data_IF_501362708631
#
_entry.id   IF_501362708631
#
_cell.length_a   1.000
_cell.length_b   1.000
_cell.length_c   1.000
_cell.angle_alpha   90.00
_cell.angle_beta   90.00
_cell.angle_gamma   90.00
#
_symmetry.space_group_name_H-M   'P 1'
#
loop_
_entity.id
_entity.type
_entity.pdbx_description
1 polymer ?
#
# COMPACT_ATOMS: atom_id res chain seq x y z
N UNK A 1 8.76 -39.18 5.49
CA UNK A 1 8.09 -37.86 5.35
C UNK A 1 6.80 -38.18 4.05
N UNK A 2 5.43 -38.76 5.02
CA UNK A 2 4.70 -39.60 4.01
C UNK A 2 4.05 -38.22 3.12
N UNK A 3 3.43 -38.19 1.76
CA UNK A 3 2.35 -37.53 0.90
C UNK A 3 2.00 -36.53 2.22
N UNK A 4 0.99 -37.64 2.89
CA UNK A 4 -0.27 -36.82 3.74
C UNK A 4 0.38 -36.10 4.87
N UNK A 5 1.64 -36.64 5.61
CA UNK A 5 2.06 -35.64 6.34
C UNK A 5 2.27 -34.16 6.67
N UNK A 6 3.00 -34.28 5.10
CA UNK A 6 3.58 -32.90 4.44
C UNK A 6 2.41 -32.02 4.27
N UNK A 7 1.11 -32.23 3.19
CA UNK A 7 -0.36 -31.77 3.14
C UNK A 7 -0.88 -31.54 3.98
N UNK A 8 -0.77 -32.03 5.62
CA UNK A 8 -1.10 -31.98 6.86
C UNK A 8 -0.82 -30.88 7.75
N UNK A 9 0.60 -30.50 7.57
CA UNK A 9 1.78 -29.62 8.42
C UNK A 9 1.45 -28.63 7.29
N UNK A 10 1.33 -28.50 5.81
CA UNK A 10 0.92 -27.36 5.15
C UNK A 10 -0.56 -26.65 5.36
N UNK A 11 -1.36 -27.36 5.56
CA UNK A 11 -2.42 -27.33 6.05
C UNK A 11 -2.80 -26.70 7.42
N UNK A 12 -2.27 -26.68 8.24
CA UNK A 12 -2.41 -26.23 9.81
C UNK A 12 -1.72 -24.76 9.50
N UNK A 13 -0.18 -24.68 9.22
CA UNK A 13 0.97 -23.51 8.62
C UNK A 13 0.06 -22.89 8.25
N UNK A 14 -1.02 -22.95 7.12
CA UNK A 14 -1.63 -22.28 6.66
C UNK A 14 -3.20 -21.44 7.46
N UNK A 15 -3.58 -22.62 8.13
CA UNK A 15 -4.14 -21.99 9.08
C UNK A 15 -4.24 -21.04 9.79
N UNK A 16 -2.92 -21.18 10.57
CA UNK A 16 -2.06 -20.19 11.94
C UNK A 16 -2.33 -19.26 11.06
N UNK A 17 -1.49 -18.68 9.78
CA UNK A 17 -1.37 -18.00 8.63
C UNK A 17 -2.21 -16.41 8.73
N UNK A 18 -3.44 -17.28 8.37
CA UNK A 18 -4.67 -16.75 8.03
C UNK A 18 -5.44 -16.14 9.46
N UNK A 19 -5.19 -17.29 10.58
CA UNK A 19 -5.94 -16.57 11.83
C UNK A 19 -5.01 -15.59 12.77
N UNK A 20 -3.93 -15.40 12.35
CA UNK A 20 -2.85 -14.40 12.37
C UNK A 20 -3.14 -13.11 11.66
N UNK A 21 -3.09 -13.21 10.66
CA UNK A 21 -3.51 -12.40 9.60
C UNK A 21 -4.69 -11.35 9.47
N UNK A 22 -5.85 -12.48 10.13
CA UNK A 22 -6.92 -11.71 10.50
C UNK A 22 -7.12 -11.20 11.95
N UNK A 23 -6.36 -11.31 12.85
CA UNK A 23 -6.82 -11.07 13.94
C UNK A 23 -5.47 -9.71 13.95
N UNK A 24 -4.77 -9.44 13.74
CA UNK A 24 -3.45 -8.53 12.90
C UNK A 24 -4.05 -7.14 12.39
N UNK A 25 -4.12 -7.79 11.30
CA UNK A 25 -4.79 -6.36 9.83
C UNK A 25 -6.29 -6.67 10.06
N UNK A 26 -7.27 -7.65 10.25
CA UNK A 26 -8.82 -7.85 9.78
C UNK A 26 -8.55 -7.56 8.32
N UNK A 27 -8.11 -8.85 7.82
CA UNK A 27 -8.35 -8.88 6.05
C UNK A 27 -7.36 -10.60 6.01
N UNK A 28 -7.79 -10.96 4.76
CA UNK A 28 -7.30 -12.16 4.56
C UNK A 28 -5.85 -11.94 3.85
N UNK A 29 -4.67 -12.09 4.57
CA UNK A 29 -3.20 -12.44 4.14
C UNK A 29 -3.02 -13.68 3.23
N UNK A 30 -3.46 -14.57 3.54
CA UNK A 30 -2.80 -15.56 2.35
C UNK A 30 -3.60 -15.44 1.17
N UNK A 31 -4.91 -14.78 0.81
CA UNK A 31 -5.33 -14.74 -0.34
C UNK A 31 -4.63 -13.25 -0.90
N UNK A 32 -4.12 -12.14 -0.04
CA UNK A 32 -3.54 -10.92 -0.05
C UNK A 32 -2.10 -11.55 -0.83
N UNK A 33 -1.34 -12.47 0.02
CA UNK A 33 -0.28 -12.68 -0.47
C UNK A 33 -0.05 -13.87 -2.21
N UNK A 34 -1.36 -14.62 -2.45
CA UNK A 34 -1.30 -15.38 -3.41
C UNK A 34 -1.77 -14.24 -4.17
N UNK A 35 -2.40 -13.30 -4.71
CA UNK A 35 -2.63 -12.22 -5.78
C UNK A 35 -1.18 -11.67 -5.84
N UNK A 36 0.04 -11.33 -4.73
CA UNK A 36 1.05 -11.28 -5.30
C UNK A 36 1.59 -9.69 -4.95
N UNK A 37 2.42 -8.65 -4.94
CA UNK A 37 2.98 -7.64 -5.04
C UNK A 37 2.15 -6.62 -6.50
N UNK A 38 1.74 -6.84 -7.61
CA UNK A 38 1.64 -6.35 -8.90
C UNK A 38 0.47 -7.48 -9.57
N UNK A 39 -0.95 -6.72 -9.38
CA UNK A 39 -2.05 -7.45 -10.26
C UNK A 39 -2.22 -6.75 -11.45
N UNK A 40 -2.76 -6.98 -12.44
CA UNK A 40 -3.49 -6.12 -13.66
C UNK A 40 -4.83 -5.72 -13.25
N UNK A 41 -5.02 -4.87 -13.38
CA UNK A 41 -6.53 -4.34 -13.33
C UNK A 41 -7.45 -3.89 -14.05
N UNK A 42 -8.35 -4.29 -15.15
CA UNK A 42 -9.05 -3.96 -15.92
C UNK A 42 -9.46 -2.59 -16.04
N UNK A 43 -9.59 -1.55 -16.80
CA UNK A 43 -10.08 -0.52 -17.34
C UNK A 43 -11.75 -0.38 -16.13
N UNK A 44 -11.65 0.07 -15.57
CA UNK A 44 -13.05 0.23 -14.84
C UNK A 44 -13.59 1.60 -15.05
N UNK A 45 -13.24 2.07 -16.07
CA UNK A 45 -13.60 3.72 -16.76
C UNK A 45 -14.75 3.64 -17.76
N UNK A 46 -15.74 3.73 -17.89
CA UNK A 46 -16.77 4.16 -19.29
C UNK A 46 -15.60 4.27 -20.69
N UNK A 47 -15.35 3.35 -21.51
CA UNK A 47 -14.98 3.67 -22.72
C UNK A 47 -15.10 5.37 -23.78
N UNK A 48 -15.96 6.29 -23.28
CA UNK A 48 -15.93 7.53 -23.47
C UNK A 48 -14.65 8.24 -22.85
N UNK A 49 -14.54 7.87 -21.53
CA UNK A 49 -13.39 8.38 -20.53
C UNK A 49 -11.60 8.43 -21.32
N UNK A 50 -11.82 7.25 -22.06
CA UNK A 50 -10.35 7.28 -22.84
C UNK A 50 -10.46 8.17 -23.98
N UNK A 51 -11.33 9.57 -24.31
CA UNK A 51 -11.42 10.04 -25.82
C UNK A 51 -11.42 11.63 -25.03
N UNK A 52 -11.12 11.71 -23.81
CA UNK A 52 -10.90 12.73 -23.13
C UNK A 52 -9.47 13.81 -23.22
N UNK A 53 -9.39 14.64 -23.97
CA UNK A 53 -8.09 15.16 -23.77
C UNK A 53 -7.58 15.35 -23.00
N UNK A 54 -6.33 15.18 -21.78
CA UNK A 54 -5.79 14.94 -20.47
C UNK A 54 -4.94 16.00 -20.89
N UNK A 55 -5.06 17.24 -20.41
CA UNK A 55 -4.17 18.32 -20.52
C UNK A 55 -3.45 18.96 -19.04
N UNK A 56 -3.51 17.68 -18.39
CA UNK A 56 -2.78 18.05 -16.89
C UNK A 56 -1.16 18.38 -16.97
N UNK A 57 -0.54 19.54 -16.20
CA UNK A 57 0.73 19.67 -15.72
C UNK A 57 1.16 20.00 -14.60
N UNK A 58 0.10 19.54 -13.39
CA UNK A 58 0.41 20.10 -12.20
C UNK A 58 0.66 18.71 -12.12
N UNK A 59 2.15 18.91 -10.87
CA UNK A 59 2.69 17.75 -9.96
C UNK A 59 2.02 17.73 -8.88
N UNK A 60 1.75 16.51 -8.18
CA UNK A 60 0.91 16.59 -6.68
C UNK A 60 1.96 15.55 -5.71
N UNK A 61 1.95 16.05 -5.09
CA UNK A 61 2.27 14.99 -3.27
C UNK A 61 1.57 14.06 -3.44
N UNK A 62 1.83 12.81 -3.43
CA UNK A 62 0.81 11.76 -2.64
C UNK A 62 0.85 11.33 -1.41
N UNK A 63 0.22 11.47 -0.46
CA UNK A 63 0.60 11.12 1.05
C UNK A 63 -0.05 9.56 1.38
N UNK A 64 0.67 8.70 1.81
CA UNK A 64 -0.24 7.40 2.28
C UNK A 64 -0.04 7.43 3.66
N UNK A 65 -0.80 7.52 4.81
CA UNK A 65 -0.34 7.80 6.06
C UNK A 65 -1.03 5.93 6.24
N UNK A 66 -0.38 5.81 7.24
CA UNK A 66 -0.29 4.20 7.57
C UNK A 66 -0.14 3.57 9.13
N UNK A 67 -0.94 3.12 9.67
CA UNK A 67 -0.52 2.59 11.24
C UNK A 67 -0.68 1.27 11.26
N UNK A 68 0.23 0.24 11.62
CA UNK A 68 0.50 -1.39 11.76
C UNK A 68 -0.31 -2.03 10.70
N UNK A 69 -0.17 -1.59 9.38
CA UNK A 69 -0.38 -2.04 8.37
C UNK A 69 0.48 -2.90 7.39
N UNK A 70 -0.30 -3.66 6.86
CA UNK A 70 0.47 -5.05 6.25
C UNK A 70 1.66 -4.77 4.73
N UNK A 71 2.53 -5.35 4.65
CA UNK A 71 3.62 -4.86 4.08
C UNK A 71 3.24 -5.29 2.70
N UNK A 72 2.73 -5.92 2.01
CA UNK A 72 2.00 -6.42 1.09
C UNK A 72 0.88 -5.50 0.49
N UNK A 73 0.12 -4.97 1.06
CA UNK A 73 -1.03 -3.99 1.09
C UNK A 73 -0.25 -2.65 0.34
N UNK A 74 0.97 -1.88 1.53
CA UNK A 74 1.55 -0.81 0.91
C UNK A 74 2.29 -0.99 0.00
N UNK A 75 2.92 -2.27 -0.12
CA UNK A 75 3.82 -1.82 -1.50
C UNK A 75 2.72 -2.48 -3.19
N UNK A 76 1.46 -2.98 -2.52
CA UNK A 76 0.49 -3.20 -3.67
C UNK A 76 0.18 -1.62 -3.99
N UNK A 77 -0.17 -0.99 -3.23
CA UNK A 77 -0.55 0.52 -3.08
C UNK A 77 0.61 1.20 -3.93
N UNK A 78 1.98 1.42 -3.76
CA UNK A 78 3.05 1.74 -4.15
C UNK A 78 3.53 1.24 -5.98
N UNK A 79 3.40 0.37 -6.04
CA UNK A 79 3.45 -0.12 -7.41
C UNK A 79 2.11 0.22 -8.11
N UNK A 80 0.88 0.41 -8.09
CA UNK A 80 -0.10 0.67 -8.45
C UNK A 80 0.23 2.33 -8.72
N UNK A 81 0.53 3.27 -7.87
CA UNK A 81 1.05 4.50 -7.80
C UNK A 81 1.99 4.54 -9.30
N UNK A 82 3.00 3.70 -9.20
CA UNK A 82 4.15 4.11 -10.26
C UNK A 82 3.38 3.59 -11.62
N UNK A 83 3.10 2.45 -11.61
CA UNK A 83 2.84 2.02 -12.77
C UNK A 83 1.28 2.77 -13.50
N UNK A 84 0.35 3.25 -12.91
CA UNK A 84 -0.40 4.01 -13.51
C UNK A 84 -0.65 5.42 -13.38
N UNK A 85 0.53 5.75 -12.63
CA UNK A 85 0.55 7.96 -12.83
C UNK A 85 1.71 7.93 -13.43
N UNK A 86 1.77 8.88 -14.62
CA UNK A 86 2.94 9.22 -15.31
C UNK A 86 3.73 10.08 -14.37
N UNK A 87 5.24 9.65 -14.51
CA UNK A 87 5.83 9.83 -13.43
C UNK A 87 6.25 11.74 -13.27
N UNK A 88 6.13 12.34 -14.78
CA UNK A 88 6.35 13.41 -14.18
C UNK A 88 5.12 14.13 -13.76
N UNK A 89 4.00 14.07 -13.51
CA UNK A 89 2.65 14.14 -12.66
C UNK A 89 3.13 14.04 -11.23
N UNK A 90 4.03 12.41 -10.70
CA UNK A 90 4.56 12.73 -9.08
C UNK A 90 5.72 13.54 -8.75
N UNK A 91 5.31 14.59 -8.03
CA UNK A 91 6.26 15.22 -6.97
C UNK A 91 6.93 14.90 -6.53
N UNK A 92 6.51 13.85 -5.07
CA UNK A 92 7.03 13.04 -4.26
C UNK A 92 5.82 12.29 -3.93
N UNK A 93 6.08 10.86 -3.14
CA UNK A 93 5.45 10.06 -2.75
C UNK A 93 5.59 9.91 -0.79
N UNK A 94 4.99 10.40 -0.05
CA UNK A 94 5.31 10.30 1.72
C UNK A 94 4.66 9.17 1.95
N UNK A 95 5.33 8.38 2.77
CA UNK A 95 5.28 7.62 3.38
C UNK A 95 5.16 7.94 4.78
N UNK A 96 3.77 8.26 5.55
CA UNK A 96 3.18 8.71 7.02
C UNK A 96 3.07 7.56 7.79
N UNK A 97 4.42 7.15 8.89
CA UNK A 97 4.02 6.27 9.77
C UNK A 97 3.26 6.93 11.12
N UNK A 98 2.01 6.58 11.44
CA UNK A 98 1.10 7.45 12.37
C UNK A 98 1.64 6.44 13.55
N UNK A 99 3.09 6.35 14.25
CA UNK A 99 3.20 5.22 15.09
C UNK A 99 2.72 4.19 15.46
N UNK A 100 3.19 3.66 14.33
CA UNK A 100 3.05 1.72 13.90
C UNK A 100 4.03 1.21 15.14
N UNK A 101 3.73 -0.05 15.80
CA UNK A 101 4.21 -1.11 16.13
C UNK A 101 5.87 -1.86 15.88
N UNK A 102 6.21 -1.89 16.51
CA UNK A 102 7.76 -2.42 16.46
C UNK A 102 8.09 -3.09 15.46
N UNK A 103 6.89 -4.33 15.28
CA UNK A 103 6.63 -5.72 14.40
C UNK A 103 6.17 -5.55 13.01
N UNK A 104 5.31 -4.02 12.96
CA UNK A 104 4.87 -3.43 11.78
C UNK A 104 5.41 -2.24 11.18
N UNK A 105 7.06 -2.20 11.62
CA UNK A 105 7.72 -0.96 11.11
C UNK A 105 8.39 -1.54 9.57
N UNK A 106 7.84 -0.98 8.40
CA UNK A 106 8.06 -1.52 7.55
C UNK A 106 8.87 -0.53 6.40
N UNK A 107 9.52 0.27 7.13
CA UNK A 107 10.40 1.16 6.47
C UNK A 107 11.38 0.86 5.50
N UNK A 108 12.39 -0.53 6.21
CA UNK A 108 13.19 -1.17 5.55
C UNK A 108 12.55 -2.05 4.68
N UNK A 109 11.85 -2.85 4.59
CA UNK A 109 11.28 -3.45 4.08
C UNK A 109 10.81 -3.23 2.36
N UNK A 110 9.69 -1.83 2.60
CA UNK A 110 9.90 -0.96 1.22
C UNK A 110 10.84 -0.72 0.67
N UNK A 111 12.08 -0.27 1.44
CA UNK A 111 13.05 0.32 0.54
C UNK A 111 13.88 -0.44 -0.26
N UNK A 112 13.94 -2.09 0.88
CA UNK A 112 14.84 -2.92 -0.09
C UNK A 112 14.18 -3.64 -1.31
N UNK A 113 12.93 -3.69 -0.67
CA UNK A 113 11.77 -3.74 -2.18
C UNK A 113 11.71 -3.00 -3.27
N UNK A 114 11.47 -1.85 -2.70
CA UNK A 114 11.96 -0.93 -3.94
C UNK A 114 12.89 -0.77 -4.64
N UNK A 115 14.50 -0.72 -4.19
CA UNK A 115 15.51 -0.92 -4.84
C UNK A 115 15.76 -2.09 -5.39
N UNK A 116 14.87 -3.31 -4.78
CA UNK A 116 15.02 -4.64 -5.72
C UNK A 116 14.50 -4.53 -7.38
N UNK A 117 13.23 -3.64 -7.36
CA UNK A 117 12.22 -3.49 -8.51
C UNK A 117 12.40 -2.16 -9.29
N UNK A 118 13.81 -1.55 -8.93
CA UNK A 118 13.85 -0.04 -9.31
C UNK A 118 12.48 1.19 -9.33
N UNK A 119 12.67 1.21 -8.34
CA UNK A 119 11.44 2.26 -8.18
C UNK A 119 12.10 3.77 -7.97
N UNK A 120 11.50 5.05 -8.60
CA UNK A 120 12.55 6.26 -8.60
C UNK A 120 12.64 6.78 -6.81
N UNK A 121 13.61 5.84 -6.11
CA UNK A 121 13.55 5.54 -4.38
C UNK A 121 13.78 7.63 -4.04
N UNK A 122 13.94 8.22 -5.17
CA UNK A 122 14.00 9.82 -4.85
C UNK A 122 13.62 10.09 -4.64
N UNK A 123 11.85 10.12 -4.94
CA UNK A 123 10.67 10.41 -5.05
C UNK A 123 9.63 10.02 -3.49
N UNK A 124 10.32 8.81 -2.98
CA UNK A 124 9.77 8.43 -1.79
C UNK A 124 10.47 8.80 -0.69
N UNK A 125 9.92 9.74 0.28
CA UNK A 125 9.99 10.37 1.47
C UNK A 125 9.33 9.70 2.79
N UNK A 126 10.04 9.05 3.30
CA UNK A 126 9.44 8.56 4.78
C UNK A 126 9.49 9.47 6.14
N UNK A 127 8.53 9.26 6.81
CA UNK A 127 8.60 10.24 7.70
C UNK A 127 7.20 9.34 9.05
N UNK A 128 8.03 9.55 10.32
CA UNK A 128 7.23 8.81 11.65
C UNK A 128 6.37 10.05 12.39
N UNK A 129 5.41 9.85 12.79
CA UNK A 129 5.19 10.33 14.21
C UNK A 129 5.82 9.52 15.22
N UNK A 130 6.11 10.40 16.46
CA UNK A 130 6.45 9.90 17.67
C UNK A 130 5.11 9.35 18.73
N UNK A 131 3.99 9.54 17.99
CA UNK A 131 2.29 9.84 18.66
C UNK A 131 1.95 9.28 17.71
N UNK A 132 0.87 8.61 18.30
CA UNK A 132 -0.46 8.07 17.55
C UNK A 132 -1.46 9.26 17.51
N UNK A 133 -1.51 9.87 16.36
CA UNK A 133 -2.37 11.63 15.99
C UNK A 133 -3.68 10.77 15.58
N UNK A 134 -3.98 9.86 15.09
CA UNK A 134 -5.08 9.03 14.11
C UNK A 134 -5.12 9.88 12.99
N UNK A 135 -6.06 9.50 12.09
CA UNK A 135 -5.67 9.89 10.30
C UNK A 135 -6.40 11.44 10.11
N UNK A 136 -7.37 12.02 10.74
CA UNK A 136 -8.03 13.13 10.44
C UNK A 136 -6.17 14.10 10.80
N UNK A 137 -5.91 14.13 12.01
CA UNK A 137 -4.87 14.48 12.65
C UNK A 137 -3.45 14.13 11.87
N UNK A 138 -3.56 13.59 11.47
CA UNK A 138 -2.04 12.69 10.59
C UNK A 138 -2.49 13.70 9.57
N UNK A 139 -3.53 13.96 8.48
CA UNK A 139 -3.79 14.49 7.58
C UNK A 139 -3.61 16.25 7.61
N UNK A 140 -4.38 17.08 8.65
CA UNK A 140 -3.81 18.33 9.19
C UNK A 140 -2.84 18.24 9.44
N UNK A 141 -2.01 17.70 9.97
CA UNK A 141 -0.61 18.07 10.53
C UNK A 141 0.44 18.11 8.95
N UNK A 142 0.03 17.11 8.42
CA UNK A 142 0.84 16.96 6.61
C UNK A 142 0.44 17.74 6.11
N UNK A 143 -0.99 18.44 5.74
CA UNK A 143 -0.69 19.61 4.72
C UNK A 143 -0.37 20.58 5.30
N UNK A 144 -0.24 21.22 6.79
CA UNK A 144 0.17 22.29 7.06
C UNK A 144 1.61 21.98 6.87
N UNK A 145 2.45 21.20 7.08
CA UNK A 145 4.01 20.43 7.07
C UNK A 145 4.56 21.09 5.39
N UNK A 146 3.20 21.08 4.44
CA UNK A 146 3.61 21.08 2.84
C UNK A 146 2.86 22.16 1.95
N UNK A 147 3.65 23.27 1.58
CA UNK A 147 3.90 24.18 1.18
C UNK A 147 3.29 23.81 -0.36
N UNK A 148 2.94 22.74 -0.66
CA UNK A 148 2.88 22.17 -2.17
C UNK A 148 1.13 22.19 -2.62
N UNK A 149 1.22 22.61 -4.07
CA UNK A 149 -0.24 23.69 -5.13
C UNK A 149 -1.30 22.23 -4.43
N UNK A 150 -0.46 21.00 -4.24
CA UNK A 150 -1.80 19.73 -4.96
C UNK A 150 -1.39 18.63 -3.64
N UNK A 151 -2.06 18.30 -2.74
CA UNK A 151 -1.46 17.13 -2.31
C UNK A 151 -2.64 16.31 -2.02
N UNK A 152 -2.11 14.86 -2.70
CA UNK A 152 -3.17 13.67 -2.52
C UNK A 152 -3.37 12.59 -1.54
N UNK A 153 -4.37 12.68 -0.60
CA UNK A 153 -4.55 11.45 0.59
C UNK A 153 -4.86 9.78 -0.30
N UNK A 154 -3.88 8.75 0.15
CA UNK A 154 -4.55 7.92 -0.60
C UNK A 154 -4.39 6.83 0.84
N UNK A 155 -5.42 6.70 1.08
CA UNK A 155 -6.16 5.92 2.18
C UNK A 155 -5.81 4.12 1.89
N UNK A 156 -5.37 3.43 2.45
CA UNK A 156 -5.59 1.82 2.83
C UNK A 156 -6.49 1.57 2.21
N UNK A 157 -7.20 0.72 0.92
CA UNK A 157 -8.18 -0.15 0.63
C UNK A 157 -7.83 -1.52 1.35
N UNK A 158 -8.39 -1.33 2.72
CA UNK A 158 -8.90 -2.27 3.59
C UNK A 158 -9.49 -3.23 2.47
N UNK A 159 -9.01 -4.16 1.71
CA UNK A 159 -9.73 -4.63 0.38
C UNK A 159 -10.61 -5.61 1.17
N UNK A 160 -11.73 -5.62 1.63
CA UNK A 160 -12.86 -7.05 1.82
C UNK A 160 -12.75 -7.98 0.94
N UNK A 161 -11.68 -8.71 0.33
CA UNK A 161 -11.93 -9.71 -0.91
C UNK A 161 -13.57 -10.70 -0.02
N UNK A 162 -14.95 -10.57 -0.02
CA UNK A 162 -15.94 -11.10 -0.13
C UNK A 162 -15.23 -12.02 -1.55
N UNK A 163 -14.46 -13.31 -1.06
CA UNK A 163 -14.70 -14.57 -1.92
C UNK A 163 -15.57 -14.93 -2.35
N UNK A 164 -16.62 -14.59 -3.57
CA UNK A 164 -17.63 -14.86 -3.80
C UNK A 164 -18.16 -16.83 -3.31
N UNK A 165 -18.86 -17.19 -3.01
CA UNK A 165 -19.40 -18.36 -2.72
C UNK A 165 -18.97 -19.16 -4.48
#
# INVERSE_FOLDING_TARGET
>A
LTSNETDEFESEAKRRRYEWGTAKFAFDVLASDKIGPRRNLPPAHHHLCESVPWAIKLRASIVIIYHNEALSVLIRMLNSIFDRTPSHLIEEIILYDDCSDYDTLLVNHINSYGKHVQWPMQKIVTRRSEQRLGLIKAKVRLRIMRDNQFITFLDDPRFRYKLAP
#
